data_IF_700267097031
#
_entry.id   IF_700267097031
#
_cell.length_a   1.000
_cell.length_b   1.000
_cell.length_c   1.000
_cell.angle_alpha   90.00
_cell.angle_beta   90.00
_cell.angle_gamma   90.00
#
_symmetry.space_group_name_H-M   'P 1'
#
loop_
_entity.id
_entity.type
_entity.pdbx_description
1 polymer ?
#
# COMPACT_ATOMS: atom_id res chain seq x y z
N UNK A 1 51.33 3.52 45.86
CA UNK A 1 50.45 2.82 45.59
C UNK A 1 48.79 3.35 45.72
N UNK A 2 48.29 3.87 44.45
CA UNK A 2 46.89 3.68 44.31
C UNK A 2 46.57 3.87 42.94
N UNK A 3 46.70 3.41 41.76
CA UNK A 3 46.13 3.99 40.19
C UNK A 3 44.84 4.07 40.52
N UNK A 4 44.14 4.94 40.10
CA UNK A 4 42.48 4.64 39.95
C UNK A 4 42.17 4.43 38.69
N UNK A 5 41.85 3.13 38.36
CA UNK A 5 41.15 2.78 37.22
C UNK A 5 39.74 3.54 37.06
N UNK A 6 39.82 4.90 36.18
CA UNK A 6 38.61 4.88 35.85
C UNK A 6 37.79 4.27 34.71
N UNK A 7 36.93 3.63 35.31
CA UNK A 7 35.82 2.71 33.85
C UNK A 7 35.23 3.35 33.63
N UNK A 8 35.20 4.11 33.01
CA UNK A 8 34.30 4.60 31.82
C UNK A 8 33.18 3.41 31.03
N UNK A 9 32.04 3.57 31.57
CA UNK A 9 31.20 2.29 31.16
C UNK A 9 30.47 3.16 29.85
N UNK A 10 31.21 2.89 28.60
CA UNK A 10 30.46 3.12 27.51
C UNK A 10 29.16 2.54 27.50
N UNK A 11 28.13 3.26 27.60
CA UNK A 11 26.57 3.43 27.70
C UNK A 11 26.60 3.02 25.95
N UNK A 12 26.69 1.73 25.42
CA UNK A 12 26.53 1.74 23.78
C UNK A 12 24.83 1.78 24.17
N UNK A 13 24.77 3.37 23.48
CA UNK A 13 23.11 3.38 22.98
C UNK A 13 23.10 2.53 21.67
N UNK A 14 22.12 1.54 22.49
CA UNK A 14 21.87 0.53 21.13
C UNK A 14 21.06 1.63 20.13
N UNK A 15 21.35 1.56 18.92
CA UNK A 15 20.34 2.35 18.15
C UNK A 15 19.15 1.96 18.15
N UNK A 16 18.02 2.73 18.33
CA UNK A 16 16.48 2.35 17.53
C UNK A 16 16.79 1.91 16.64
N UNK A 17 16.81 0.93 16.03
CA UNK A 17 16.12 0.65 14.62
C UNK A 17 14.81 0.70 14.63
N UNK A 18 14.89 1.11 13.49
CA UNK A 18 13.10 1.05 12.89
C UNK A 18 12.30 -0.23 13.19
N UNK A 19 11.17 -0.10 13.68
CA UNK A 19 10.54 -1.27 14.41
C UNK A 19 9.34 -0.93 13.62
N UNK A 20 8.95 -2.29 12.95
CA UNK A 20 7.55 -2.17 12.49
C UNK A 20 7.10 -3.69 13.85
N UNK A 21 6.20 -2.96 14.88
CA UNK A 21 5.46 -3.79 15.81
C UNK A 21 3.98 -3.78 15.43
N UNK A 22 3.67 -5.64 15.45
CA UNK A 22 1.96 -5.49 15.41
C UNK A 22 1.53 -5.80 17.08
N UNK A 23 0.40 -4.96 17.29
CA UNK A 23 0.26 -4.67 18.72
C UNK A 23 0.10 -5.87 19.46
N UNK A 24 1.37 -6.19 20.17
CA UNK A 24 2.19 -7.24 21.48
C UNK A 24 0.96 -6.99 22.57
N UNK A 25 0.12 -5.87 23.24
CA UNK A 25 -0.56 -5.46 24.31
C UNK A 25 -1.98 -5.97 24.22
N UNK A 26 -2.72 -5.30 23.17
CA UNK A 26 -4.13 -5.92 23.23
C UNK A 26 -4.58 -7.07 22.24
N UNK A 27 -3.33 -7.62 21.07
CA UNK A 27 -3.65 -8.79 20.40
C UNK A 27 -4.93 -8.37 19.70
N UNK A 28 -4.86 -7.33 19.22
CA UNK A 28 -6.16 -6.72 18.12
C UNK A 28 -6.01 -7.60 16.84
N UNK A 29 -4.93 -8.31 16.45
CA UNK A 29 -4.60 -9.18 15.23
C UNK A 29 -4.77 -10.32 15.59
N UNK A 30 -5.03 -10.95 16.59
CA UNK A 30 -5.94 -12.40 17.32
C UNK A 30 -4.16 -12.74 18.07
N UNK A 31 -4.30 -13.84 18.97
CA UNK A 31 -3.70 -14.35 20.05
C UNK A 31 -1.94 -14.91 19.52
N UNK A 32 -1.92 -14.78 18.24
CA UNK A 32 -0.31 -14.91 17.65
C UNK A 32 -0.20 -13.64 16.79
N UNK A 33 -0.35 -12.56 17.30
CA UNK A 33 -0.31 -11.38 16.38
C UNK A 33 1.10 -11.02 15.62
N UNK A 34 2.04 -11.83 16.22
CA UNK A 34 3.50 -11.64 15.76
C UNK A 34 3.74 -12.64 14.60
N UNK A 35 2.46 -13.62 14.37
CA UNK A 35 3.04 -14.68 13.24
C UNK A 35 1.77 -13.76 12.21
N UNK A 36 0.71 -13.66 13.05
CA UNK A 36 0.01 -12.98 11.44
C UNK A 36 0.54 -11.54 10.85
N UNK A 37 1.35 -11.33 11.98
CA UNK A 37 1.77 -9.67 11.35
C UNK A 37 2.97 -9.60 10.16
N UNK A 38 3.94 -10.99 10.98
CA UNK A 38 4.66 -11.51 9.40
C UNK A 38 4.59 -11.93 8.34
N UNK A 39 3.24 -12.65 8.48
CA UNK A 39 2.88 -12.65 7.03
C UNK A 39 2.23 -11.44 6.37
N UNK A 40 1.22 -10.59 6.84
CA UNK A 40 1.28 -9.45 6.33
C UNK A 40 2.46 -8.48 5.62
N UNK A 41 3.19 -8.36 6.59
CA UNK A 41 4.90 -7.62 6.03
C UNK A 41 4.92 -8.54 4.90
N UNK A 42 5.29 -10.20 4.62
CA UNK A 42 6.27 -10.57 3.85
C UNK A 42 4.97 -10.76 2.95
N UNK A 43 3.89 -10.37 2.78
CA UNK A 43 2.42 -9.99 0.81
C UNK A 43 3.03 -8.86 0.82
N UNK A 44 3.50 -7.22 1.43
CA UNK A 44 2.96 -6.22 1.75
C UNK A 44 4.69 -5.90 0.64
N UNK A 45 5.85 -6.99 1.73
CA UNK A 45 7.20 -6.32 0.65
C UNK A 45 7.18 -7.46 -0.63
N UNK A 46 6.30 -8.73 -0.62
CA UNK A 46 6.81 -9.42 -1.60
C UNK A 46 5.87 -8.00 -2.95
N UNK A 47 4.57 -7.79 -2.44
CA UNK A 47 3.96 -6.94 -3.58
C UNK A 47 4.56 -5.53 -4.40
N UNK A 48 5.55 -4.80 -3.20
CA UNK A 48 6.41 -3.83 -3.77
C UNK A 48 7.42 -4.16 -4.41
N UNK A 49 8.38 -5.29 -3.93
CA UNK A 49 9.68 -5.92 -4.46
C UNK A 49 9.38 -6.46 -6.32
N UNK A 50 8.30 -7.41 -5.66
CA UNK A 50 7.62 -7.87 -7.42
C UNK A 50 7.43 -6.97 -8.31
N UNK A 51 6.55 -5.79 -7.91
CA UNK A 51 6.17 -4.69 -8.55
C UNK A 51 7.71 -4.07 -9.18
N UNK A 52 8.33 -3.52 -8.34
CA UNK A 52 9.69 -2.64 -8.44
C UNK A 52 10.49 -3.87 -9.82
N UNK A 53 10.33 -4.92 -9.44
CA UNK A 53 11.12 -6.34 -10.18
C UNK A 53 10.56 -6.09 -11.67
N UNK A 54 9.62 -6.03 -11.51
CA UNK A 54 8.68 -6.38 -12.85
C UNK A 54 8.81 -4.50 -13.87
N UNK A 55 8.57 -3.56 -12.95
CA UNK A 55 9.20 -2.28 -13.73
C UNK A 55 11.01 -2.17 -14.54
N UNK A 56 11.62 -3.24 -13.06
CA UNK A 56 13.15 -3.20 -14.37
C UNK A 56 13.21 -4.09 -14.92
N UNK A 57 12.54 -5.30 -14.74
CA UNK A 57 12.35 -6.21 -16.47
C UNK A 57 12.01 -5.13 -17.72
N UNK A 58 10.89 -4.48 -17.50
CA UNK A 58 10.19 -3.90 -18.35
C UNK A 58 11.13 -2.94 -19.23
N UNK A 59 12.87 -2.69 -18.60
CA UNK A 59 13.61 -1.58 -18.81
C UNK A 59 14.39 -1.62 -18.98
N UNK A 60 15.40 -2.08 -20.11
CA UNK A 60 15.20 -1.01 -21.08
C UNK A 60 14.49 -2.41 -22.82
N UNK A 61 13.60 -2.81 -22.31
CA UNK A 61 13.10 -3.82 -23.38
C UNK A 61 13.49 -4.73 -23.21
N UNK A 62 14.20 -5.52 -22.99
CA UNK A 62 14.76 -6.98 -22.64
C UNK A 62 12.88 -7.99 -22.38
N UNK A 63 12.05 -7.03 -21.34
CA UNK A 63 10.82 -8.41 -21.88
C UNK A 63 10.21 -7.79 -23.23
N UNK A 64 10.32 -7.15 -23.57
CA UNK A 64 9.56 -6.81 -25.15
C UNK A 64 9.77 -7.95 -26.13
N UNK A 65 11.09 -8.19 -25.66
CA UNK A 65 11.90 -9.24 -26.93
C UNK A 65 11.14 -11.02 -26.29
N UNK A 66 11.62 -10.92 -24.96
CA UNK A 66 11.66 -12.52 -24.54
C UNK A 66 10.02 -12.73 -24.00
N UNK A 67 9.43 -11.82 -23.71
CA UNK A 67 7.45 -12.29 -23.11
C UNK A 67 7.26 -10.88 -23.74
N UNK A 68 6.84 -10.61 -24.92
CA UNK A 68 5.90 -9.77 -25.56
C UNK A 68 4.62 -9.26 -24.55
N UNK A 69 3.76 -10.46 -24.15
CA UNK A 69 2.63 -10.31 -23.26
C UNK A 69 2.90 -9.97 -21.72
N UNK A 70 3.71 -10.14 -20.61
CA UNK A 70 4.36 -9.33 -19.82
C UNK A 70 5.07 -8.31 -19.69
N UNK A 71 5.33 -7.74 -21.30
CA UNK A 71 5.68 -6.30 -21.39
C UNK A 71 4.99 -5.62 -21.15
N UNK A 72 3.54 -6.15 -22.63
CA UNK A 72 2.28 -5.27 -22.69
C UNK A 72 1.38 -5.06 -21.20
N UNK A 73 1.39 -6.29 -20.62
CA UNK A 73 0.84 -6.43 -19.37
C UNK A 73 1.38 -5.21 -18.15
N UNK A 74 2.54 -4.84 -18.22
CA UNK A 74 3.39 -4.28 -17.37
C UNK A 74 3.22 -2.75 -17.51
N UNK A 75 3.22 -2.39 -18.71
CA UNK A 75 3.24 -1.28 -19.50
C UNK A 75 2.10 -0.65 -19.65
N UNK A 76 1.15 -1.70 -19.90
CA UNK A 76 -0.75 -1.22 -19.73
C UNK A 76 -1.02 -0.98 -18.48
N UNK A 77 -0.62 -1.72 -17.40
CA UNK A 77 -1.07 -1.45 -15.95
C UNK A 77 -0.46 -0.07 -15.87
N UNK A 78 0.52 -0.10 -16.16
CA UNK A 78 1.61 1.24 -15.23
C UNK A 78 0.88 2.72 -16.13
N UNK A 79 0.94 2.47 -17.45
CA UNK A 79 -0.10 3.55 -18.03
C UNK A 79 -1.13 3.98 -17.51
N UNK A 80 -1.94 2.86 -17.23
CA UNK A 80 -3.30 3.18 -16.62
C UNK A 80 -3.21 3.93 -15.37
N UNK A 81 -2.46 3.23 -14.57
CA UNK A 81 -2.38 3.87 -12.89
C UNK A 81 -0.97 5.16 -12.87
N UNK A 82 -0.57 5.21 -13.75
CA UNK A 82 0.21 6.37 -13.85
C UNK A 82 0.81 7.35 -15.19
N UNK A 83 -0.21 7.12 -15.89
CA UNK A 83 0.21 7.64 -17.18
C UNK A 83 1.33 7.94 -17.95
N UNK A 84 1.27 6.54 -18.82
CA UNK A 84 3.06 6.66 -19.72
C UNK A 84 3.18 7.62 -20.03
N UNK A 85 2.20 7.97 -20.98
CA UNK A 85 2.11 9.35 -22.05
C UNK A 85 2.27 10.95 -21.53
N UNK A 86 2.52 11.10 -20.39
CA UNK A 86 2.93 12.33 -19.98
C UNK A 86 3.86 12.64 -19.89
N UNK A 87 4.29 13.87 -19.66
CA UNK A 87 5.26 14.35 -20.44
C UNK A 87 7.00 14.15 -19.59
N UNK A 88 6.55 13.91 -18.61
CA UNK A 88 7.87 13.55 -17.95
C UNK A 88 7.68 12.03 -17.24
N UNK A 89 7.19 11.13 -18.16
CA UNK A 89 6.77 9.74 -18.13
C UNK A 89 8.06 8.80 -17.93
N UNK A 90 9.26 9.30 -18.27
CA UNK A 90 10.19 8.67 -17.30
C UNK A 90 11.07 8.75 -16.05
N UNK A 91 10.69 10.12 -15.78
CA UNK A 91 11.22 10.61 -14.09
C UNK A 91 9.68 9.78 -13.46
N UNK A 92 8.79 9.63 -14.15
CA UNK A 92 7.21 9.64 -13.42
C UNK A 92 7.66 7.64 -12.75
N UNK A 93 7.68 7.19 -14.09
CA UNK A 93 8.83 5.80 -13.71
C UNK A 93 9.41 5.42 -12.63
N UNK A 94 10.49 6.11 -13.20
CA UNK A 94 11.78 5.76 -11.97
C UNK A 94 11.19 6.37 -10.45
N UNK A 95 10.44 7.22 -10.29
CA UNK A 95 10.05 7.84 -8.93
C UNK A 95 8.86 6.67 -8.46
N UNK A 96 7.59 6.53 -9.23
CA UNK A 96 6.87 5.13 -9.00
C UNK A 96 7.85 3.78 -8.90
N UNK A 97 8.87 3.32 -9.23
CA UNK A 97 9.75 2.13 -9.17
C UNK A 97 10.36 2.59 -8.33
N UNK A 98 11.26 3.50 -7.59
CA UNK A 98 11.76 3.82 -6.21
C UNK A 98 10.82 3.64 -5.13
N UNK A 99 9.73 3.88 -5.28
CA UNK A 99 8.80 3.83 -4.34
C UNK A 99 8.28 2.54 -4.07
N UNK A 100 8.10 1.84 -5.11
CA UNK A 100 8.21 0.25 -4.78
C UNK A 100 9.05 -0.42 -4.18
N UNK A 101 10.03 0.13 -4.65
CA UNK A 101 11.51 -0.81 -4.07
C UNK A 101 11.51 -0.21 -2.16
N UNK A 102 11.22 1.12 -1.84
CA UNK A 102 11.06 1.49 -0.75
C UNK A 102 10.18 0.20 0.08
N UNK A 103 9.21 -0.19 -0.34
CA UNK A 103 7.91 -0.83 0.18
C UNK A 103 8.38 -2.03 0.18
N UNK A 104 9.41 -3.07 -0.99
CA UNK A 104 9.81 -4.10 -1.51
C UNK A 104 10.82 -4.20 -0.07
N UNK A 105 11.13 -2.82 0.86
CA UNK A 105 12.46 -3.60 1.56
C UNK A 105 12.52 -2.62 2.67
N UNK A 106 10.70 -2.68 3.36
CA UNK A 106 10.52 -2.38 4.36
C UNK A 106 10.86 -3.36 5.36
N UNK A 107 11.72 -3.31 6.82
CA UNK A 107 12.17 -3.71 8.03
C UNK A 107 13.74 -3.29 7.26
N UNK A 108 14.39 -3.18 6.66
CA UNK A 108 15.65 -2.37 6.82
C UNK A 108 16.05 -0.70 7.23
N UNK A 109 15.59 0.04 6.27
CA UNK A 109 15.18 1.22 6.51
C UNK A 109 13.51 1.56 6.92
N UNK A 110 12.78 0.94 7.77
CA UNK A 110 11.72 1.22 8.03
C UNK A 110 11.55 2.80 9.08
N UNK A 111 10.36 3.22 9.14
CA UNK A 111 9.80 3.98 10.06
C UNK A 111 9.33 3.11 11.38
N UNK A 112 9.41 4.49 12.62
CA UNK A 112 8.80 3.52 13.67
C UNK A 112 7.22 3.44 13.27
N UNK A 113 6.88 2.14 13.35
CA UNK A 113 5.65 1.85 12.75
C UNK A 113 4.78 0.47 13.92
N UNK A 114 3.77 1.13 14.62
CA UNK A 114 2.92 0.37 15.15
C UNK A 114 1.85 -0.07 14.31
N UNK A 115 1.19 -1.17 14.36
CA UNK A 115 0.18 -1.22 13.39
C UNK A 115 -0.79 -2.71 14.33
N UNK A 116 -1.92 -2.31 14.36
CA UNK A 116 -3.06 -2.93 15.02
C UNK A 116 -4.49 -3.38 14.06
N UNK A 117 -5.25 -4.39 14.16
CA UNK A 117 -5.79 -4.65 13.36
C UNK A 117 -7.48 -4.47 14.23
N UNK A 118 -7.84 -3.62 15.31
CA UNK A 118 -8.89 -2.82 16.06
C UNK A 118 -8.25 -2.11 16.61
N UNK A 119 -8.69 -0.77 16.40
CA UNK A 119 -8.41 0.18 17.26
C UNK A 119 -9.30 0.55 18.71
N UNK A 120 -10.55 -0.17 18.63
CA UNK A 120 -10.82 -0.18 20.08
C UNK A 120 -10.27 0.21 21.16
N UNK A 121 -9.49 -1.03 21.66
CA UNK A 121 -8.84 -0.60 22.99
C UNK A 121 -8.00 0.41 22.85
N UNK A 122 -7.61 1.57 21.93
CA UNK A 122 -7.10 2.02 21.88
C UNK A 122 -7.58 3.94 22.15
N UNK A 123 -8.91 3.52 21.95
CA UNK A 123 -9.52 5.01 22.28
C UNK A 123 -10.30 5.07 23.41
N UNK A 124 -10.62 6.11 23.98
CA UNK A 124 -11.87 6.74 24.97
C UNK A 124 -12.51 7.55 24.52
N UNK A 125 -14.08 7.59 23.85
CA UNK A 125 -15.02 8.30 23.49
C UNK A 125 -15.71 8.79 24.90
N UNK A 126 -15.34 8.87 26.10
CA UNK A 126 -16.38 9.34 26.93
C UNK A 126 -16.78 10.61 27.12
N UNK A 127 -15.66 11.40 26.32
CA UNK A 127 -15.99 13.06 26.46
C UNK A 127 -16.46 13.36 24.91
N UNK A 128 -17.62 13.87 24.43
CA UNK A 128 -17.74 14.24 23.16
C UNK A 128 -17.16 14.73 21.86
N UNK A 129 -16.50 15.97 22.90
CA UNK A 129 -15.83 16.66 22.37
C UNK A 129 -14.46 16.37 21.60
N UNK A 130 -13.98 15.51 22.59
CA UNK A 130 -12.60 15.15 22.46
C UNK A 130 -12.56 13.07 22.13
N UNK A 131 -11.54 12.92 21.56
CA UNK A 131 -11.17 11.37 21.78
C UNK A 131 -9.95 11.58 22.78
N UNK A 132 -9.47 10.55 23.36
CA UNK A 132 -8.39 10.12 24.10
C UNK A 132 -7.99 8.93 22.90
N UNK A 133 -6.52 8.98 22.89
CA UNK A 133 -5.78 7.81 22.28
C UNK A 133 -4.87 7.61 23.63
N UNK A 134 -4.85 6.45 23.41
CA UNK A 134 -4.16 5.19 24.89
C UNK A 134 -3.01 5.04 24.04
N UNK A 135 -1.68 5.63 24.07
CA UNK A 135 -0.60 5.87 23.54
C UNK A 135 0.24 4.44 24.01
N UNK A 136 0.18 2.78 23.51
CA UNK A 136 0.97 2.43 23.83
C UNK A 136 2.47 1.96 23.74
N UNK A 137 2.96 2.78 23.39
CA UNK A 137 4.24 2.86 23.51
C UNK A 137 5.11 4.26 24.20
N UNK A 138 4.51 4.68 24.57
CA UNK A 138 5.01 6.22 25.35
C UNK A 138 4.03 5.79 27.04
N UNK A 139 2.92 5.03 26.98
CA UNK A 139 1.92 4.66 28.33
C UNK A 139 1.25 6.13 28.81
N UNK A 140 1.00 7.02 27.37
CA UNK A 140 0.10 8.17 28.08
C UNK A 140 -0.90 7.90 26.84
N UNK A 141 -1.66 9.26 27.55
CA UNK A 141 -3.12 9.69 26.77
C UNK A 141 -2.63 10.71 25.57
N UNK A 142 -3.10 10.94 24.11
CA UNK A 142 -3.05 11.82 23.81
C UNK A 142 -4.36 11.99 23.08
N UNK A 143 -4.73 13.82 23.48
CA UNK A 143 -6.26 14.18 23.21
C UNK A 143 -6.27 14.85 21.69
N UNK A 144 -7.67 14.00 20.79
CA UNK A 144 -7.43 14.74 19.49
C UNK A 144 -8.85 15.32 19.92
N UNK A 145 -9.31 15.94 18.71
CA UNK A 145 -10.48 16.22 18.14
C UNK A 145 -11.37 15.43 18.01
N UNK A 146 -13.15 15.87 18.05
CA UNK A 146 -13.84 14.98 17.63
C UNK A 146 -13.79 14.37 16.35
N UNK A 147 -13.02 15.55 14.92
CA UNK A 147 -13.09 14.57 13.55
C UNK A 147 -12.08 13.87 13.54
N UNK A 148 -11.31 13.49 14.70
CA UNK A 148 -10.12 12.29 14.45
C UNK A 148 -11.02 10.85 13.68
N UNK A 149 -10.60 10.33 13.03
CA UNK A 149 -10.63 9.10 12.22
C UNK A 149 -10.36 7.69 13.20
N UNK A 150 -11.32 6.77 13.37
CA UNK A 150 -11.51 5.35 14.38
C UNK A 150 -12.27 4.55 13.55
N UNK A 151 -11.96 3.25 13.66
CA UNK A 151 -12.53 2.21 12.63
C UNK A 151 -13.97 2.52 12.94
N UNK A 152 -14.60 2.16 14.71
CA UNK A 152 -16.09 2.77 14.97
C UNK A 152 -16.38 4.22 14.48
N UNK A 153 -15.81 4.72 13.69
CA UNK A 153 -16.63 6.68 13.23
C UNK A 153 -16.20 7.29 14.19
N UNK A 154 -15.50 7.80 14.49
CA UNK A 154 -15.32 9.26 15.02
C UNK A 154 -16.16 10.66 13.88
N UNK A 155 -17.30 11.21 13.81
CA UNK A 155 -17.97 12.05 13.80
C UNK A 155 -17.70 12.60 12.44
N UNK A 156 -18.04 11.69 10.92
CA UNK A 156 -18.14 11.92 10.16
C UNK A 156 -19.16 10.93 9.50
N UNK A 157 -20.39 11.20 8.37
CA UNK A 157 -21.60 10.35 8.02
C UNK A 157 -20.71 9.67 7.28
N UNK A 158 -21.32 8.52 7.05
CA UNK A 158 -21.23 7.29 5.77
C UNK A 158 -19.66 6.57 6.43
N UNK A 159 -20.53 5.54 7.30
CA UNK A 159 -19.01 4.32 8.38
C UNK A 159 -18.27 3.08 7.27
N UNK A 160 -17.15 3.50 6.49
CA UNK A 160 -16.78 2.36 6.05
C UNK A 160 -15.26 2.44 6.06
N UNK A 161 -14.83 3.15 7.49
CA UNK A 161 -13.21 3.24 7.80
C UNK A 161 -12.62 1.66 7.39
N UNK A 162 -11.66 1.38 6.40
CA UNK A 162 -10.64 0.37 6.10
C UNK A 162 -9.50 0.35 6.83
N UNK A 163 -8.83 1.72 6.55
CA UNK A 163 -7.63 1.49 7.48
C UNK A 163 -7.14 3.02 7.87
N UNK A 164 -6.82 3.78 8.78
CA UNK A 164 -6.10 4.38 8.61
C UNK A 164 -4.36 5.07 9.37
N UNK A 165 -3.54 5.82 9.64
CA UNK A 165 -2.54 6.44 9.76
C UNK A 165 -3.04 7.22 10.58
N UNK A 166 -2.14 7.40 12.10
CA UNK A 166 -1.55 8.58 13.13
C UNK A 166 -0.25 8.77 13.22
N UNK A 167 -0.10 9.90 12.87
CA UNK A 167 1.70 9.87 13.48
C UNK A 167 1.88 10.51 14.91
N UNK A 168 1.90 9.98 16.33
CA UNK A 168 2.29 10.45 17.80
C UNK A 168 3.48 9.84 18.21
N UNK A 169 4.28 10.96 18.54
CA UNK A 169 5.66 11.01 18.87
C UNK A 169 7.10 10.83 18.39
N UNK A 170 6.82 10.72 16.77
CA UNK A 170 7.55 9.45 15.62
C UNK A 170 7.51 8.76 15.23
N UNK A 171 5.66 7.97 16.12
CA UNK A 171 5.36 6.66 15.97
C UNK A 171 4.65 6.74 14.96
N UNK A 172 4.13 6.10 13.87
CA UNK A 172 2.84 5.83 13.18
C UNK A 172 2.19 4.60 13.70
N UNK A 173 1.32 4.80 14.04
CA UNK A 173 0.45 3.78 14.06
C UNK A 173 -0.50 3.52 13.25
N UNK A 174 -0.37 2.61 12.49
CA UNK A 174 -1.65 1.67 11.29
C UNK A 174 -2.72 1.10 11.67
N UNK A 175 -3.67 1.49 11.60
CA UNK A 175 -5.07 0.85 12.29
C UNK A 175 -5.84 0.12 11.16
N UNK A 176 -6.10 -1.22 10.90
CA UNK A 176 -6.39 -1.88 9.78
C UNK A 176 -8.25 -1.95 10.16
N UNK A 177 -8.90 -1.62 10.76
CA UNK A 177 -9.96 -1.91 10.75
C UNK A 177 -10.86 -3.00 10.84
N UNK A 178 -10.77 -4.49 11.24
CA UNK A 178 -10.93 -5.60 10.58
C UNK A 178 -12.42 -5.72 10.50
N UNK A 179 -13.31 -5.31 11.34
CA UNK A 179 -14.47 -5.29 10.97
C UNK A 179 -15.33 -4.42 9.75
N UNK A 180 -14.62 -3.84 9.36
CA UNK A 180 -14.81 -2.90 8.16
C UNK A 180 -14.54 -3.95 7.26
N UNK A 181 -12.96 -4.41 6.77
CA UNK A 181 -12.18 -4.49 5.82
C UNK A 181 -12.40 -6.00 4.80
N UNK A 182 -13.73 -6.74 5.42
CA UNK A 182 -13.97 -7.59 5.49
C UNK A 182 -13.44 -8.41 5.89
N UNK A 183 -12.62 -8.66 6.58
CA UNK A 183 -12.30 -9.65 7.75
C UNK A 183 -10.42 -9.63 8.38
N UNK A 184 -10.15 -10.82 8.23
CA UNK A 184 -8.97 -11.54 8.57
C UNK A 184 -8.08 -11.48 7.36
N UNK A 185 -9.02 -11.67 5.80
CA UNK A 185 -8.47 -12.43 4.65
C UNK A 185 -6.92 -11.57 4.27
N UNK A 186 -5.95 -12.27 4.30
CA UNK A 186 -4.54 -12.07 3.07
C UNK A 186 -5.38 -11.80 2.08
N UNK A 187 -4.18 -11.28 1.19
CA UNK A 187 -4.72 -11.30 -0.48
C UNK A 187 -3.93 -12.61 -0.73
N UNK A 188 -3.38 -12.93 -0.66
CA UNK A 188 -2.36 -14.86 -0.99
C UNK A 188 -4.13 -15.66 -0.62
N UNK A 189 -4.85 -15.73 -0.04
CA UNK A 189 -6.03 -16.34 0.31
C UNK A 189 -7.36 -15.92 -1.08
N UNK A 190 -7.08 -14.70 -1.37
CA UNK A 190 -8.14 -14.57 -2.98
C UNK A 190 -7.79 -15.23 -4.32
N UNK A 191 -8.58 -16.09 -4.35
CA UNK A 191 -8.63 -16.59 -5.86
C UNK A 191 -9.16 -15.46 -7.50
N UNK A 192 -8.35 -14.94 -8.29
CA UNK A 192 -8.56 -14.07 -8.98
C UNK A 192 -9.40 -14.67 -10.42
N UNK A 193 -10.38 -14.16 -10.39
CA UNK A 193 -11.20 -14.51 -12.23
C UNK A 193 -11.48 -13.72 -13.34
N UNK A 194 -11.83 -14.17 -14.20
CA UNK A 194 -12.04 -12.91 -15.24
C UNK A 194 -12.80 -12.38 -15.08
N UNK A 195 -13.13 -11.18 -14.95
CA UNK A 195 -13.97 -10.32 -14.82
C UNK A 195 -14.51 -9.34 -13.19
N UNK A 196 -13.53 -10.02 -12.32
CA UNK A 196 -12.79 -9.37 -11.33
C UNK A 196 -12.76 -7.79 -11.26
N UNK A 197 -13.46 -7.23 -10.09
CA UNK A 197 -12.61 -5.67 -10.16
C UNK A 197 -11.57 -5.73 -9.35
N UNK A 198 -10.41 -4.73 -9.55
CA UNK A 198 -9.40 -4.26 -8.76
C UNK A 198 -9.99 -4.20 -7.40
N UNK A 199 -11.27 -2.92 -7.07
CA UNK A 199 -11.89 -2.30 -6.26
C UNK A 199 -12.48 -3.56 -4.75
N UNK A 200 -12.88 -4.72 -5.60
CA UNK A 200 -12.97 -5.90 -4.92
C UNK A 200 -11.64 -6.42 -3.94
N UNK A 201 -10.31 -5.87 -4.59
CA UNK A 201 -9.46 -6.77 -3.99
C UNK A 201 -9.11 -6.36 -2.66
N UNK A 202 -9.67 -5.89 -1.83
CA UNK A 202 -9.32 -4.62 -0.29
C UNK A 202 -9.45 -6.15 0.81
N UNK A 203 -7.79 -5.82 0.67
CA UNK A 203 -7.96 -6.95 1.65
C UNK A 203 -7.17 -6.54 3.33
N UNK A 204 -6.44 -7.26 4.27
CA UNK A 204 -5.56 -6.92 5.44
C UNK A 204 -4.28 -6.41 4.78
N UNK A 205 -3.84 -6.69 4.06
CA UNK A 205 -2.36 -6.74 2.77
C UNK A 205 -2.39 -5.74 2.15
N UNK A 206 -3.76 -5.55 1.47
CA UNK A 206 -3.76 -4.44 0.42
C UNK A 206 -3.88 -3.02 1.15
N UNK A 207 -4.61 -2.76 2.46
CA UNK A 207 -5.10 -1.60 3.03
C UNK A 207 -3.85 -1.56 4.13
N UNK A 208 -2.69 -2.53 4.53
CA UNK A 208 -1.55 -2.44 5.03
C UNK A 208 -1.10 -1.68 4.28
N UNK A 209 -0.47 -2.03 2.99
CA UNK A 209 0.51 -2.01 1.85
C UNK A 209 0.11 -0.41 1.59
N UNK A 210 -1.33 0.04 1.26
CA UNK A 210 -1.53 1.44 1.45
C UNK A 210 -1.70 2.56 2.46
N UNK A 211 -1.22 1.75 3.69
CA UNK A 211 -1.02 2.80 5.08
C UNK A 211 0.55 2.68 5.35
N UNK A 212 1.12 1.70 4.71
CA UNK A 212 2.43 1.78 5.18
C UNK A 212 3.38 2.81 3.86
N UNK A 213 2.59 2.92 2.40
CA UNK A 213 3.21 3.81 1.98
C UNK A 213 3.22 5.32 2.65
N UNK A 214 2.23 5.76 2.99
CA UNK A 214 1.93 6.99 4.25
C UNK A 214 3.22 6.88 4.63
N UNK A 215 3.24 6.14 5.93
CA UNK A 215 4.43 6.03 6.57
C UNK A 215 5.54 6.19 6.02
N UNK A 216 6.27 5.46 5.12
CA UNK A 216 7.30 4.74 4.32
C UNK A 216 7.90 6.34 3.09
N UNK A 217 7.12 6.73 2.63
CA UNK A 217 7.11 7.80 2.22
C UNK A 217 6.64 8.88 2.04
N UNK A 218 7.68 9.98 2.76
CA UNK A 218 6.91 11.40 3.12
C UNK A 218 6.06 12.23 2.04
N UNK A 219 6.16 11.58 0.73
CA UNK A 219 5.61 12.13 -0.24
C UNK A 219 4.20 11.98 -0.52
N UNK A 220 4.05 11.16 -0.05
CA UNK A 220 2.43 10.60 -0.42
C UNK A 220 0.98 11.70 0.56
N UNK A 221 0.40 11.94 -0.29
CA UNK A 221 -0.91 12.60 0.05
C UNK A 221 -1.47 11.37 0.97
N UNK A 222 -1.88 11.59 1.91
CA UNK A 222 -3.56 11.88 2.94
C UNK A 222 -4.59 12.33 3.06
N UNK A 223 -5.57 11.55 3.12
CA UNK A 223 -6.69 13.19 3.34
C UNK A 223 -7.89 12.25 4.49
N UNK A 224 -8.62 12.91 5.43
CA UNK A 224 -9.22 12.73 6.09
C UNK A 224 -10.76 12.94 6.25
N UNK A 225 -11.10 13.00 4.41
CA UNK A 225 -12.14 13.25 4.03
C UNK A 225 -13.00 12.26 3.17
N UNK A 226 -12.32 11.14 3.10
CA UNK A 226 -12.50 9.60 2.06
C UNK A 226 -12.15 9.89 0.83
N UNK A 227 -11.35 11.17 -0.05
CA UNK A 227 -11.07 10.72 -1.01
C UNK A 227 -11.66 11.94 -1.67
N UNK A 228 -12.55 13.05 -1.29
CA UNK A 228 -12.92 14.26 -1.83
C UNK A 228 -12.14 15.21 -1.23
N UNK A 229 -11.27 15.52 -0.94
CA UNK A 229 -10.74 17.28 -0.26
C UNK A 229 -10.05 17.06 -2.00
N UNK A 230 -9.73 18.56 -2.13
CA UNK A 230 -8.93 19.18 -2.99
C UNK A 230 -7.77 18.64 -2.96
N UNK A 231 -6.88 18.11 -4.10
CA UNK A 231 -5.52 17.26 -4.00
C UNK A 231 -5.26 16.51 -2.71
N UNK A 232 -6.22 16.15 -1.69
CA UNK A 232 -5.98 14.75 -1.38
C UNK A 232 -6.25 13.35 -1.91
N UNK A 233 -5.53 12.43 -1.51
CA UNK A 233 -5.82 10.99 -1.74
C UNK A 233 -6.91 10.77 -2.65
N UNK A 234 -7.26 9.68 -3.47
CA UNK A 234 -8.15 9.32 -4.35
C UNK A 234 -8.30 7.72 -4.05
N UNK A 235 -9.28 7.24 -4.12
CA UNK A 235 -9.81 5.69 -3.84
C UNK A 235 -10.26 5.13 -4.55
N UNK A 236 -9.80 3.76 -4.77
CA UNK A 236 -10.19 2.54 -5.56
C UNK A 236 -9.80 3.37 -7.39
N UNK A 237 -10.55 2.12 -8.04
CA UNK A 237 -10.43 2.24 -9.48
C UNK A 237 -10.62 3.76 -9.77
N UNK A 238 -11.96 3.91 -9.80
CA UNK A 238 -12.22 5.56 -10.48
C UNK A 238 -11.44 6.75 -9.95
N UNK A 239 -11.21 7.09 -9.02
CA UNK A 239 -10.29 7.73 -7.95
C UNK A 239 -9.11 7.95 -8.57
N UNK A 240 -8.21 6.68 -8.22
CA UNK A 240 -6.50 6.53 -9.10
C UNK A 240 -6.80 6.87 -10.47
N UNK A 241 -8.34 7.33 -11.31
CA UNK A 241 -8.24 7.50 -12.83
C UNK A 241 -8.19 9.26 -12.76
N UNK A 242 -8.63 9.56 -11.89
CA UNK A 242 -9.13 11.21 -11.31
C UNK A 242 -7.38 11.78 -11.55
N UNK A 243 -6.41 11.07 -10.74
CA UNK A 243 -5.19 12.05 -10.36
C UNK A 243 -4.05 11.13 -11.61
N UNK A 244 -4.57 10.43 -12.22
CA UNK A 244 -3.50 9.17 -13.39
C UNK A 244 -2.56 10.43 -13.68
N UNK A 245 -2.54 11.50 -14.35
CA UNK A 245 -1.82 12.50 -15.11
C UNK A 245 -1.71 13.52 -14.38
N UNK A 246 -2.03 13.92 -12.84
CA UNK A 246 -1.63 14.80 -11.91
C UNK A 246 -0.59 14.00 -11.15
N UNK A 247 -0.88 13.49 -10.33
CA UNK A 247 -0.31 13.65 -8.55
C UNK A 247 -0.55 11.96 -8.16
N UNK A 248 -0.81 11.16 -9.39
CA UNK A 248 -0.58 9.19 -9.08
C UNK A 248 0.36 9.38 -8.59
N UNK A 249 1.62 9.26 -8.73
CA UNK A 249 3.13 9.31 -7.73
C UNK A 249 2.97 9.53 -6.51
N UNK A 250 1.80 10.75 -5.89
CA UNK A 250 1.48 10.87 -4.54
C UNK A 250 0.45 10.10 -3.81
N UNK A 251 -0.30 9.19 -4.95
CA UNK A 251 -1.16 9.07 -4.29
C UNK A 251 -1.60 7.47 -4.32
N UNK A 252 -0.98 6.97 -2.36
CA UNK A 252 -0.90 5.47 -2.12
C UNK A 252 -1.90 4.36 -2.77
N UNK A 253 -3.07 4.47 -3.27
CA UNK A 253 -4.04 3.54 -3.34
C UNK A 253 -3.44 3.12 -5.37
N UNK A 254 -3.03 4.44 -5.86
CA UNK A 254 -2.51 4.00 -6.97
C UNK A 254 -1.46 3.30 -6.94
N UNK A 255 -0.51 2.99 -6.03
CA UNK A 255 0.73 2.41 -6.27
C UNK A 255 0.09 0.94 -5.49
N UNK A 256 -0.95 0.87 -4.94
CA UNK A 256 -1.60 -0.30 -3.98
C UNK A 256 -2.19 -1.10 -4.99
N UNK A 257 -3.25 -0.81 -6.17
CA UNK A 257 -3.73 -1.19 -6.74
C UNK A 257 -3.00 -1.86 -8.13
N UNK A 258 -1.98 -1.10 -8.60
CA UNK A 258 -1.16 -1.32 -9.43
C UNK A 258 0.05 -2.55 -8.92
N UNK A 259 0.57 -2.39 -7.70
CA UNK A 259 0.93 -3.95 -6.91
C UNK A 259 0.84 -4.96 -6.83
N UNK A 260 -0.85 -4.85 -6.61
CA UNK A 260 -1.54 -6.26 -7.04
C UNK A 260 -2.09 -6.20 -8.24
N UNK A 261 -2.15 -5.68 -9.40
CA UNK A 261 -2.39 -6.25 -10.83
C UNK A 261 -1.22 -6.64 -11.21
N UNK A 262 0.09 -6.16 -10.82
CA UNK A 262 1.19 -6.58 -11.62
C UNK A 262 1.46 -7.81 -10.58
N UNK A 263 1.04 -8.87 -8.78
CA UNK A 263 0.73 -10.15 -8.59
C UNK A 263 0.27 -11.09 -8.95
N UNK A 264 -0.58 -10.28 -9.76
CA UNK A 264 -1.86 -11.52 -10.64
C UNK A 264 -1.21 -11.61 -12.05
N UNK A 265 -0.43 -12.51 -12.32
CA UNK A 265 0.19 -12.48 -13.30
C UNK A 265 -0.94 -13.22 -14.54
N UNK A 266 -2.28 -13.92 -14.49
CA UNK A 266 -2.86 -14.31 -15.09
C UNK A 266 -3.46 -13.28 -15.92
N UNK A 267 -3.57 -11.91 -15.48
CA UNK A 267 -5.01 -11.02 -15.60
C UNK A 267 -4.13 -10.05 -16.54
N UNK A 268 -4.82 -9.01 -17.13
CA UNK A 268 -4.17 -7.85 -17.66
C UNK A 268 -6.36 -6.71 -17.14
N UNK A 269 -4.82 -5.48 -16.85
CA UNK A 269 -5.82 -4.58 -15.89
C UNK A 269 -5.86 -3.43 -16.67
N UNK A 270 -5.68 -2.90 -17.68
CA UNK A 270 -5.83 -1.40 -18.32
C UNK A 270 -7.06 -1.33 -17.94
N UNK A 271 -8.00 -1.75 -17.79
CA UNK A 271 -9.43 -1.43 -17.54
C UNK A 271 -10.31 -1.13 -15.56
N UNK A 272 -8.89 -1.96 -15.00
CA UNK A 272 -9.50 -1.83 -13.69
C UNK A 272 -10.31 -3.24 -13.54
N UNK A 273 -10.55 -4.10 -14.75
CA UNK A 273 -11.30 -5.39 -14.80
C UNK A 273 -10.37 -6.12 -15.20
N UNK A 274 -9.93 -7.34 -14.18
CA UNK A 274 -9.21 -8.79 -14.47
C UNK A 274 -9.93 -9.11 -16.33
N UNK A 275 -9.11 -9.10 -17.09
CA UNK A 275 -9.16 -9.48 -18.81
C UNK A 275 -7.87 -10.35 -18.82
N UNK A 276 -8.24 -11.87 -19.53
CA UNK A 276 -7.84 -12.97 -19.68
C UNK A 276 -6.41 -12.41 -20.84
N UNK A 277 -5.68 -13.15 -21.26
CA UNK A 277 -4.82 -12.95 -22.38
C UNK A 277 -5.91 -12.96 -24.14
N UNK A 278 -6.36 -13.89 -23.97
CA UNK A 278 -7.16 -14.23 -25.15
C UNK A 278 -7.94 -13.01 -25.26
N UNK A 279 -9.00 -12.41 -24.41
CA UNK A 279 -10.02 -11.25 -23.97
C UNK A 279 -9.31 -9.89 -24.53
N UNK A 280 -8.01 -9.58 -23.99
CA UNK A 280 -7.58 -8.34 -24.46
C UNK A 280 -7.38 -8.32 -26.13
N UNK A 281 -6.33 -9.67 -26.24
CA UNK A 281 -6.23 -9.81 -27.68
C UNK A 281 -7.39 -9.76 -29.00
N UNK A 282 -8.03 -10.25 -28.84
CA UNK A 282 -9.82 -9.93 -29.02
C UNK A 282 -10.03 -8.75 -29.23
N UNK A 283 -10.28 -7.79 -28.32
CA UNK A 283 -10.58 -6.69 -28.29
C UNK A 283 -9.53 -5.76 -28.94
N UNK A 284 -8.06 -5.81 -28.73
CA UNK A 284 -7.04 -5.34 -29.91
C UNK A 284 -6.98 -5.34 -31.67
N UNK A 285 -7.16 -6.46 -31.57
CA UNK A 285 -7.83 -6.71 -33.01
C UNK A 285 -8.51 -6.22 -33.48
N UNK A 286 -10.11 -5.98 -33.16
CA UNK A 286 -11.22 -5.12 -32.81
C UNK A 286 -10.90 -3.54 -33.28
N UNK A 287 -10.36 -2.90 -31.99
CA UNK A 287 -9.76 -1.68 -31.59
C UNK A 287 -8.75 -0.91 -32.05
N UNK A 288 -7.67 -1.40 -31.92
CA UNK A 288 -6.52 -1.12 -31.85
C UNK A 288 -5.06 -2.23 -32.70
N UNK A 289 -5.57 -2.80 -34.05
CA UNK A 289 -4.76 -4.05 -34.22
C UNK A 289 -2.89 -3.58 -34.32
N UNK A 290 -2.33 -2.20 -34.59
CA UNK A 290 -1.51 -1.77 -34.45
C UNK A 290 -0.76 -2.02 -33.71
N UNK A 291 -1.41 -2.11 -32.41
CA UNK A 291 -0.76 -2.30 -30.89
C UNK A 291 -0.14 -3.46 -31.10
N UNK A 292 -0.98 -4.90 -31.53
CA UNK A 292 -0.58 -6.02 -31.66
C UNK A 292 0.41 -6.55 -32.18
N UNK A 293 0.65 -5.78 -33.45
CA UNK A 293 1.72 -6.05 -34.83
C UNK A 293 3.21 -4.98 -34.25
N UNK A 294 2.53 -3.53 -33.41
CA UNK A 294 4.37 -3.29 -32.69
C UNK A 294 4.10 -3.72 -31.69
N UNK A 295 3.56 -4.36 -30.61
CA UNK A 295 4.22 -4.79 -29.46
C UNK A 295 4.50 -6.58 -29.65
N UNK A 296 4.56 -7.37 -30.88
CA UNK A 296 4.82 -8.53 -31.27
C UNK A 296 4.10 -9.51 -30.62
N UNK A 297 2.94 -8.97 -30.24
CA UNK A 297 1.88 -9.75 -29.56
C UNK A 297 0.92 -11.63 -30.61
N UNK A 298 1.14 -12.37 -29.99
CA UNK A 298 0.82 -13.70 -29.93
C UNK A 298 -0.57 -14.23 -30.02
N UNK A 299 -1.58 -14.79 -30.53
CA UNK A 299 -2.59 -15.90 -29.75
C UNK A 299 -1.59 -17.02 -29.11
N UNK A 300 -1.65 -16.81 -27.93
CA UNK A 300 -1.78 -18.13 -27.16
C UNK A 300 -2.63 -19.63 -26.81
N UNK A 301 -2.02 -20.79 -27.60
CA UNK A 301 -2.65 -21.47 -27.80
C UNK A 301 -3.56 -22.17 -26.32
#
# INVERSE_FOLDING_TARGET
MKSSLVFSFLVLAVPSFATIIFDPVQNTCGSNGAAAGAALMAEVTSLGSHAAKLMDEAHPGNLRVSDPWKFYRVMTAYNAFFDAHHSDGVNRWDDVKSKLDIMGNLGSNSPNVFVACDDTPFWDATNPSALIFHDPDQKKDVTFGPGQLTCAGGNTADKNMIGYRISINNVNYIMLCLKQNGGKSLLSEHTFNEGDSLNDKTTLSSVLFHEMSHAAIPSMRGDLSGGTAEGGERYAWLGTQEVRATYANENPDSFTLYAIALATDAFHWDTGIAETQNTVYNRLEKSAPEVITTSGLTVQP
#
